data_IF_972158209044
#
_entry.id   IF_972158209044
#
_cell.length_a   1.000
_cell.length_b   1.000
_cell.length_c   1.000
_cell.angle_alpha   90.00
_cell.angle_beta   90.00
_cell.angle_gamma   90.00
#
_symmetry.space_group_name_H-M   'P 1'
#
loop_
_entity.id
_entity.type
_entity.pdbx_description
1 polymer ?
#
# COMPACT_ATOMS: atom_id res chain seq x y z
N UNK A 1 11.91 23.08 10.96
CA UNK A 1 10.58 24.17 11.43
C UNK A 1 9.67 23.56 11.13
N UNK A 2 8.22 23.62 12.08
CA UNK A 2 7.77 22.21 11.95
C UNK A 2 6.47 23.62 11.21
N UNK A 3 5.56 22.97 10.61
CA UNK A 3 4.61 23.50 10.22
C UNK A 3 3.12 24.41 11.22
N UNK A 4 2.82 25.42 11.49
CA UNK A 4 2.05 25.60 12.36
C UNK A 4 0.71 25.01 12.36
N UNK A 5 -0.37 24.40 13.16
CA UNK A 5 -1.16 23.52 13.15
C UNK A 5 -2.25 23.87 12.32
N UNK A 6 -2.52 25.58 12.51
CA UNK A 6 -3.55 26.33 11.61
C UNK A 6 -3.12 26.20 10.36
N UNK A 7 -1.98 26.03 9.99
CA UNK A 7 -1.33 26.20 8.40
C UNK A 7 -1.64 24.75 7.54
N UNK A 8 -1.50 23.54 8.76
CA UNK A 8 -1.76 22.27 8.39
C UNK A 8 -3.00 21.87 7.61
N UNK A 9 -4.33 22.91 8.40
CA UNK A 9 -5.49 22.74 7.43
C UNK A 9 -5.74 23.33 6.58
N UNK A 10 -5.35 24.47 6.29
CA UNK A 10 -5.41 25.26 5.44
C UNK A 10 -5.16 24.84 3.93
N UNK A 11 -3.42 23.98 3.99
CA UNK A 11 -2.62 22.72 3.25
C UNK A 11 -3.71 22.24 2.69
N UNK A 12 -4.14 20.82 3.66
CA UNK A 12 -5.13 19.79 3.04
C UNK A 12 -6.27 20.40 2.64
N UNK A 13 -7.38 21.76 2.97
CA UNK A 13 -7.67 22.04 2.31
C UNK A 13 -7.49 22.34 0.57
N UNK A 14 -6.70 23.25 0.62
CA UNK A 14 -5.97 23.29 -0.96
C UNK A 14 -5.80 21.67 -1.64
N UNK A 15 -5.10 20.79 -1.10
CA UNK A 15 -4.61 19.45 -1.51
C UNK A 15 -6.32 18.84 -1.78
N UNK A 16 -7.51 19.38 -1.13
CA UNK A 16 -8.78 18.40 -1.37
C UNK A 16 -8.90 19.44 -2.82
N UNK A 17 -8.64 20.25 -2.64
CA UNK A 17 -9.53 20.86 -4.08
C UNK A 17 -8.13 20.97 -5.12
N UNK A 18 -7.32 20.87 -4.90
CA UNK A 18 -6.18 20.21 -6.83
C UNK A 18 -6.76 19.18 -6.14
N UNK A 19 -7.75 17.94 -5.98
CA UNK A 19 -8.06 16.76 -6.77
C UNK A 19 -7.17 15.60 -5.68
N UNK A 20 -6.19 16.30 -4.39
CA UNK A 20 -5.53 15.04 -3.64
C UNK A 20 -6.37 14.78 -2.54
N UNK A 21 -6.67 13.69 -2.69
CA UNK A 21 -7.62 13.01 -1.34
C UNK A 21 -6.09 12.08 -0.64
N UNK A 22 -5.74 12.89 -0.02
CA UNK A 22 -4.78 12.22 1.30
C UNK A 22 -5.48 12.10 2.69
N UNK A 23 -4.98 11.26 3.46
CA UNK A 23 -5.64 10.68 4.57
C UNK A 23 -4.75 11.77 5.62
N UNK A 24 -5.36 12.85 6.52
CA UNK A 24 -4.81 13.58 7.05
C UNK A 24 -3.29 13.49 7.75
N UNK A 25 -3.28 12.43 8.32
CA UNK A 25 -2.22 11.84 8.86
C UNK A 25 -0.94 11.56 7.95
N UNK A 26 -1.40 11.19 6.27
CA UNK A 26 0.04 10.57 5.76
C UNK A 26 0.16 12.38 5.08
N UNK A 27 -0.55 13.11 4.99
CA UNK A 27 -0.52 14.51 4.74
C UNK A 27 0.61 15.01 5.91
N UNK A 28 0.84 14.65 6.89
CA UNK A 28 1.00 15.55 7.99
C UNK A 28 2.70 15.24 8.00
N UNK A 29 2.69 13.49 7.41
CA UNK A 29 4.08 12.98 7.53
C UNK A 29 5.18 13.64 6.22
N UNK A 30 3.97 14.10 5.00
CA UNK A 30 4.60 14.44 4.09
C UNK A 30 5.25 15.93 4.23
N UNK A 31 4.17 16.66 4.72
CA UNK A 31 4.39 18.36 5.29
C UNK A 31 5.97 17.98 6.20
N UNK A 32 6.27 17.11 6.75
CA UNK A 32 7.49 17.25 8.05
C UNK A 32 9.01 16.52 7.26
N UNK A 33 8.59 15.58 6.01
CA UNK A 33 9.33 15.46 5.24
C UNK A 33 10.35 16.63 4.71
N UNK A 34 9.42 17.23 3.84
CA UNK A 34 8.99 18.67 2.99
C UNK A 34 10.34 20.14 4.32
N UNK A 35 9.71 19.81 5.67
CA UNK A 35 10.49 20.53 6.15
C UNK A 35 11.89 19.88 7.10
N UNK A 36 12.41 18.67 6.46
CA UNK A 36 13.01 18.02 7.09
C UNK A 36 14.46 18.26 5.36
N UNK A 37 13.63 18.94 4.43
CA UNK A 37 14.39 19.23 3.21
C UNK A 37 14.38 18.13 2.09
N UNK A 38 13.77 16.85 2.28
CA UNK A 38 13.62 16.11 1.29
C UNK A 38 12.95 16.57 -0.25
N UNK A 39 13.34 16.22 -0.82
CA UNK A 39 13.19 16.90 -2.34
C UNK A 39 11.62 15.87 -2.51
N UNK A 40 10.74 17.04 -3.03
CA UNK A 40 9.38 16.39 -3.35
C UNK A 40 9.23 15.37 -4.18
N UNK A 41 10.69 15.09 -5.46
CA UNK A 41 10.30 14.14 -6.58
C UNK A 41 10.52 12.57 -5.14
N UNK A 42 11.78 12.89 -4.33
CA UNK A 42 11.99 11.31 -3.82
C UNK A 42 10.58 11.49 -3.16
N UNK A 43 10.28 12.08 -2.61
CA UNK A 43 9.13 11.70 -1.50
C UNK A 43 8.14 11.19 -2.35
N UNK A 44 7.36 11.36 -3.88
CA UNK A 44 6.69 11.14 -4.85
C UNK A 44 7.01 9.50 -4.97
N UNK A 45 8.26 9.95 -5.32
CA UNK A 45 8.64 7.87 -5.70
C UNK A 45 8.92 7.25 -4.51
N UNK A 46 8.96 7.69 -3.21
CA UNK A 46 8.96 6.98 -2.54
C UNK A 46 7.23 6.29 -2.63
N UNK A 47 6.43 7.04 -2.42
CA UNK A 47 5.02 7.02 -2.26
C UNK A 47 4.30 6.08 -3.16
N UNK A 48 5.19 6.26 -4.72
CA UNK A 48 4.39 5.11 -5.42
C UNK A 48 5.36 4.19 -5.58
N UNK A 49 6.29 4.17 -4.71
CA UNK A 49 6.95 2.31 -4.76
C UNK A 49 6.03 1.65 -3.93
N UNK A 50 5.68 2.42 -2.75
CA UNK A 50 5.14 1.45 -1.66
C UNK A 50 3.23 1.57 -1.85
N UNK A 51 2.55 2.33 -3.03
CA UNK A 51 1.47 2.41 -3.19
C UNK A 51 1.34 0.85 -4.32
N UNK A 52 2.54 0.81 -4.96
CA UNK A 52 1.81 -0.37 -6.03
C UNK A 52 2.94 -1.53 -5.16
N UNK A 53 3.14 -1.70 -4.20
CA UNK A 53 3.61 -2.92 -3.49
C UNK A 53 2.66 -3.21 -3.30
N UNK A 54 1.72 -2.51 -2.28
CA UNK A 54 0.39 -3.80 -1.10
C UNK A 54 -0.56 -4.08 -1.92
N UNK A 55 -0.78 -4.11 -3.09
CA UNK A 55 -1.84 -4.51 -4.31
C UNK A 55 -1.00 -6.28 -4.55
N UNK A 56 0.19 -6.47 -4.23
CA UNK A 56 0.89 -7.72 -4.70
C UNK A 56 1.18 -8.58 -3.71
N UNK A 57 0.27 -8.80 -2.41
CA UNK A 57 0.24 -9.31 -1.14
C UNK A 57 -0.79 -10.50 -1.31
N UNK A 58 -1.39 -11.17 -2.04
CA UNK A 58 -2.36 -11.47 -2.51
C UNK A 58 -2.37 -12.98 -3.59
N UNK A 59 -1.74 -13.60 -3.93
CA UNK A 59 -1.54 -14.62 -4.80
C UNK A 59 -0.02 -15.31 -5.00
N UNK A 60 0.03 -16.00 -3.80
CA UNK A 60 0.65 -17.35 -3.88
C UNK A 60 0.71 -18.06 -2.90
N UNK A 61 -0.86 -18.88 -3.26
CA UNK A 61 -0.34 -20.54 -2.39
C UNK A 61 -1.66 -21.28 -2.95
N UNK A 62 -1.56 -21.61 -3.93
CA UNK A 62 -2.46 -22.94 -4.61
C UNK A 62 -1.75 -23.01 -6.02
N UNK A 63 -0.31 -23.48 -6.22
CA UNK A 63 0.01 -24.85 -7.07
C UNK A 63 -0.58 -26.11 -6.41
N UNK A 64 -0.51 -27.21 -6.98
CA UNK A 64 -0.97 -27.21 -8.62
C UNK A 64 -2.15 -28.42 -9.17
N UNK A 65 -2.98 -28.61 -10.09
CA UNK A 65 -3.51 -29.88 -10.00
C UNK A 65 -2.17 -31.06 -10.44
N UNK A 66 -3.40 -32.14 -9.77
CA UNK A 66 -2.79 -33.73 -10.28
C UNK A 66 -3.86 -34.58 -10.65
N UNK A 67 -3.54 -34.94 -11.95
CA UNK A 67 -4.58 -36.01 -12.47
C UNK A 67 -5.02 -37.49 -11.85
N UNK A 68 -5.91 -38.23 -12.02
CA UNK A 68 -6.01 -39.25 -12.03
C UNK A 68 -5.31 -39.84 -11.77
N UNK A 69 -5.17 -41.27 -10.20
CA UNK A 69 -4.34 -42.40 -10.23
C UNK A 69 -5.22 -43.66 -9.96
N UNK A 70 -5.33 -43.88 -11.04
CA UNK A 70 -6.49 -45.20 -10.61
C UNK A 70 -5.72 -46.19 -9.39
N UNK A 71 -6.36 -46.79 -8.05
CA UNK A 71 -6.18 -48.20 -7.72
C UNK A 71 -7.78 -48.53 -7.64
N UNK A 72 -7.92 -49.94 -8.01
CA UNK A 72 -7.01 -50.95 -8.21
C UNK A 72 -7.34 -51.80 -6.70
N UNK A 73 -8.51 -52.63 -7.23
CA UNK A 73 -9.36 -53.71 -6.08
C UNK A 73 -8.55 -54.19 -5.22
N UNK A 74 -9.15 -54.16 -4.26
CA UNK A 74 -8.93 -55.59 -3.05
C UNK A 74 -9.76 -55.50 -1.80
N UNK A 75 -9.88 -56.41 -1.26
CA UNK A 75 -11.31 -56.68 -0.12
C UNK A 75 -10.28 -57.03 1.27
N UNK A 76 -10.74 -56.65 2.41
CA UNK A 76 -10.55 -57.33 3.50
C UNK A 76 -11.85 -56.59 4.38
N UNK A 77 -12.76 -57.53 5.16
CA UNK A 77 -12.73 -58.34 6.50
C UNK A 77 -12.54 -57.45 7.80
N UNK A 78 -13.84 -57.42 8.34
CA UNK A 78 -14.34 -57.05 9.48
C UNK A 78 -15.98 -58.28 9.90
#
# INVERSE_FOLDING_TARGET
MAFPQSHQQELIELAEITGISAIPSVFRIMLELLALQVSPEDIYTLLKQISTKSSRSSTTQQAAPNEGVKTGSSSTKK
#
